data_IF_896649924007
#
_entry.id   IF_896649924007
#
_cell.length_a   1.000
_cell.length_b   1.000
_cell.length_c   1.000
_cell.angle_alpha   90.00
_cell.angle_beta   90.00
_cell.angle_gamma   90.00
#
_symmetry.space_group_name_H-M   'P 1'
#
loop_
_entity.id
_entity.type
_entity.pdbx_description
1 polymer ?
#
# COMPACT_ATOMS: atom_id res chain seq x y z
N UNK A 1 -16.19 -3.21 16.28
CA UNK A 1 -15.29 -3.18 14.78
C UNK A 1 -14.52 -4.48 14.26
N UNK A 2 -14.65 -5.28 13.26
CA UNK A 2 -13.87 -6.06 12.84
C UNK A 2 -13.11 -5.72 11.59
N UNK A 3 -12.07 -5.57 11.68
CA UNK A 3 -11.46 -5.22 10.05
C UNK A 3 -11.02 -6.54 9.56
N UNK A 4 -11.64 -6.99 8.15
CA UNK A 4 -11.08 -7.88 7.53
C UNK A 4 -9.90 -8.10 6.43
N UNK A 5 -9.09 -8.60 6.57
CA UNK A 5 -7.69 -8.75 5.43
C UNK A 5 -8.10 -9.48 4.52
N UNK A 6 -7.27 -9.22 3.44
CA UNK A 6 -7.54 -10.53 2.23
C UNK A 6 -6.25 -9.94 1.21
N UNK A 7 -6.30 -10.60 0.25
CA UNK A 7 -4.93 -11.26 -0.85
C UNK A 7 -5.99 -10.90 -2.06
N UNK A 8 -7.18 -11.25 -1.77
CA UNK A 8 -7.98 -11.35 -2.91
C UNK A 8 -8.40 -10.09 -3.56
N UNK A 9 -8.32 -9.75 -4.83
CA UNK A 9 -8.72 -8.46 -5.65
C UNK A 9 -9.83 -8.63 -6.52
N UNK A 10 -11.18 -8.37 -5.07
CA UNK A 10 -12.30 -8.34 -5.61
C UNK A 10 -13.05 -6.93 -5.42
N UNK A 11 -12.38 -5.81 -5.19
CA UNK A 11 -12.55 -4.70 -5.31
C UNK A 11 -12.88 -4.05 -6.02
N UNK A 12 -13.82 -3.07 -6.29
CA UNK A 12 -14.38 -2.63 -7.52
C UNK A 12 -13.49 -1.45 -8.13
N UNK A 13 -13.58 -0.65 -9.19
CA UNK A 13 -13.15 0.45 -9.66
C UNK A 13 -13.29 1.83 -8.71
N UNK A 14 -14.64 1.65 -8.55
CA UNK A 14 -15.38 2.66 -7.39
C UNK A 14 -14.90 2.65 -5.94
N UNK A 15 -14.76 1.28 -5.67
CA UNK A 15 -14.48 1.03 -4.38
C UNK A 15 -12.84 1.39 -3.96
N UNK A 16 -11.79 1.39 -4.88
CA UNK A 16 -10.38 1.52 -4.90
C UNK A 16 -10.32 3.22 -5.58
N UNK A 17 -11.24 4.20 -6.47
CA UNK A 17 -11.60 5.15 -6.64
C UNK A 17 -11.60 5.87 -5.33
N UNK A 18 -13.02 5.73 -4.34
CA UNK A 18 -13.09 5.98 -3.32
C UNK A 18 -11.86 6.42 -2.29
N UNK A 19 -10.99 5.38 -1.83
CA UNK A 19 -10.73 5.42 -0.75
C UNK A 19 -9.41 6.15 -1.50
N UNK A 20 -8.77 5.96 -2.32
CA UNK A 20 -7.79 6.79 -3.10
C UNK A 20 -8.01 8.53 -3.24
N UNK A 21 -9.18 8.71 -2.99
CA UNK A 21 -9.71 9.81 -3.55
C UNK A 21 -10.01 10.25 -1.70
N UNK A 22 -10.06 9.82 -0.91
CA UNK A 22 -10.37 9.91 0.60
C UNK A 22 -9.00 10.46 1.27
N UNK A 23 -7.56 9.87 0.64
CA UNK A 23 -6.35 10.67 1.00
C UNK A 23 -6.12 11.59 0.25
N UNK A 24 -6.68 11.83 -1.15
CA UNK A 24 -6.08 13.17 -1.74
C UNK A 24 -5.41 13.02 -2.96
N UNK A 25 -5.18 11.54 -3.20
CA UNK A 25 -4.28 10.92 -4.02
C UNK A 25 -5.15 11.19 -5.35
N UNK A 26 -4.31 11.73 -6.29
CA UNK A 26 -4.57 12.00 -7.86
C UNK A 26 -5.27 11.11 -8.32
N UNK A 27 -4.74 9.86 -8.83
CA UNK A 27 -4.94 8.63 -8.98
C UNK A 27 -6.38 8.15 -9.24
N UNK A 28 -6.80 8.72 -7.93
CA UNK A 28 -8.43 8.11 -7.69
C UNK A 28 -9.42 8.80 -8.84
N UNK A 29 -8.80 9.85 -9.85
CA UNK A 29 -9.66 10.42 -10.66
C UNK A 29 -9.52 9.58 -11.99
N UNK A 30 -8.60 8.74 -12.08
CA UNK A 30 -9.06 7.77 -13.12
C UNK A 30 -9.12 5.71 -12.94
N UNK A 31 -10.60 6.36 -12.43
CA UNK A 31 -10.72 4.45 -11.84
C UNK A 31 -10.38 3.56 -12.65
N UNK A 32 -10.24 3.80 -13.82
CA UNK A 32 -10.55 2.09 -14.45
C UNK A 32 -8.72 2.19 -14.60
N UNK A 33 -8.37 2.70 -14.78
CA UNK A 33 -6.52 3.14 -15.06
C UNK A 33 -5.99 2.56 -13.73
N UNK A 34 -6.65 3.00 -12.67
CA UNK A 34 -6.01 2.13 -11.03
C UNK A 34 -6.45 0.80 -10.53
N UNK A 35 -7.70 0.70 -11.33
CA UNK A 35 -8.51 -0.67 -10.99
C UNK A 35 -7.56 -1.73 -11.78
N UNK A 36 -7.05 -1.29 -12.87
CA UNK A 36 -6.11 -2.09 -13.43
C UNK A 36 -5.01 -2.15 -13.62
N UNK A 37 -4.04 -1.14 -12.87
CA UNK A 37 -2.98 -1.38 -12.20
C UNK A 37 -2.77 -2.52 -11.02
N UNK A 38 -4.18 -1.96 -10.15
CA UNK A 38 -4.19 -2.95 -8.83
C UNK A 38 -4.08 -4.29 -9.08
N UNK A 39 -5.25 -4.36 -10.32
CA UNK A 39 -5.28 -6.23 -10.88
C UNK A 39 -4.16 -6.68 -11.65
N UNK A 40 -3.61 -6.14 -12.02
CA UNK A 40 -1.76 -6.36 -12.60
C UNK A 40 -0.69 -6.35 -11.29
N UNK A 41 -1.10 -5.76 -10.28
CA UNK A 41 0.12 -5.93 -9.58
C UNK A 41 0.53 -7.21 -8.79
N UNK A 42 1.94 -7.06 -8.30
CA UNK A 42 2.08 -8.38 -8.00
C UNK A 42 1.37 -8.80 -6.67
N UNK A 43 1.00 -7.94 -5.59
CA UNK A 43 0.16 -8.28 -5.01
C UNK A 43 -0.35 -7.28 -4.16
N UNK A 44 -1.78 -7.23 -3.77
CA UNK A 44 -2.17 -6.33 -3.36
C UNK A 44 -2.74 -7.19 -1.43
N UNK A 45 -2.98 -6.39 -1.08
CA UNK A 45 -4.11 -6.81 0.52
C UNK A 45 -4.94 -5.62 0.80
N UNK A 46 -5.62 -6.09 0.93
CA UNK A 46 -6.87 -5.15 1.26
C UNK A 46 -7.99 -5.21 2.82
N UNK A 47 -8.13 -4.34 3.55
CA UNK A 47 -8.56 -4.30 5.01
C UNK A 47 -10.02 -3.39 4.21
N UNK A 48 -11.29 -4.17 4.78
CA UNK A 48 -12.08 -4.29 4.91
C UNK A 48 -13.30 -3.79 6.38
N UNK A 49 -14.19 -2.81 6.37
CA UNK A 49 -15.07 -3.11 7.41
C UNK A 49 -16.54 -3.16 6.64
N UNK A 50 -16.64 -4.66 6.85
CA UNK A 50 -17.73 -5.39 6.38
C UNK A 50 -17.77 -4.91 4.37
N UNK A 51 -18.45 -4.27 3.99
CA UNK A 51 -18.54 -4.90 2.71
C UNK A 51 -17.48 -3.21 2.25
N UNK A 52 -16.91 -2.06 2.89
CA UNK A 52 -16.26 -0.75 2.70
C UNK A 52 -15.16 -1.13 3.03
N UNK A 53 -14.01 -0.63 1.73
CA UNK A 53 -12.96 -1.02 1.34
C UNK A 53 -12.38 0.46 2.04
N UNK A 54 -11.20 0.07 3.24
CA UNK A 54 -10.81 1.25 4.22
C UNK A 54 -9.48 1.10 4.34
N UNK A 55 -8.73 0.38 3.92
CA UNK A 55 -7.22 0.30 3.24
C UNK A 55 -6.88 -0.69 2.50
N UNK A 56 -4.99 -0.76 2.07
CA UNK A 56 -4.99 -0.68 0.97
C UNK A 56 -3.27 -1.00 1.19
N UNK A 57 -2.62 -1.82 0.43
CA UNK A 57 -1.25 -2.08 0.40
C UNK A 57 -0.96 -2.82 -0.41
N UNK A 58 -0.43 -2.35 -1.90
CA UNK A 58 0.01 -2.45 -3.76
C UNK A 58 1.85 -2.92 -2.74
N UNK A 59 1.68 -3.59 -3.88
CA UNK A 59 3.29 -4.78 -3.56
C UNK A 59 3.40 -4.88 -5.26
N UNK A 60 4.69 -4.63 -5.89
CA UNK A 60 5.42 -5.23 -6.58
C UNK A 60 6.60 -5.88 -6.63
N UNK A 61 6.59 -7.06 -7.28
CA UNK A 61 8.05 -8.05 -6.94
C UNK A 61 8.72 -8.52 -8.28
N UNK A 62 9.67 -9.01 -8.19
CA UNK A 62 10.41 -10.00 -9.09
C UNK A 62 10.36 -11.39 -8.99
N UNK A 63 9.74 -11.94 -7.73
CA UNK A 63 9.42 -13.36 -7.29
C UNK A 63 10.44 -13.94 -6.83
N UNK A 64 11.78 -12.98 -6.53
CA UNK A 64 13.14 -13.69 -6.02
C UNK A 64 13.89 -13.03 -5.29
N UNK A 65 13.64 -11.62 -5.57
CA UNK A 65 14.97 -10.87 -4.92
C UNK A 65 14.55 -9.53 -3.83
N UNK A 66 13.68 -8.98 -4.68
CA UNK A 66 13.13 -7.57 -4.16
C UNK A 66 11.64 -7.43 -4.24
N UNK A 67 11.19 -6.31 -3.62
CA UNK A 67 9.83 -6.16 -3.79
C UNK A 67 9.65 -4.60 -3.40
N UNK A 68 8.60 -4.21 -3.86
CA UNK A 68 8.75 -2.85 -3.62
C UNK A 68 6.85 -2.19 -3.39
N UNK A 69 6.92 -1.57 -2.29
CA UNK A 69 5.79 -1.47 -1.54
C UNK A 69 5.73 0.15 -2.06
N UNK A 70 3.92 0.23 -3.08
CA UNK A 70 3.64 1.67 -3.61
C UNK A 70 1.94 1.64 -3.12
N UNK A 71 2.05 2.82 -2.78
CA UNK A 71 0.74 2.43 -2.13
C UNK A 71 0.63 2.22 -0.64
N UNK A 72 0.82 2.80 0.39
CA UNK A 72 -0.12 2.37 1.61
C UNK A 72 -1.12 3.30 2.00
N UNK A 73 -2.09 2.91 2.15
CA UNK A 73 -3.37 4.00 2.80
C UNK A 73 -4.33 3.33 3.61
N UNK A 74 -4.85 4.42 4.13
CA UNK A 74 -6.04 4.09 4.99
C UNK A 74 -7.12 4.99 5.11
N UNK A 75 -8.17 4.85 4.75
CA UNK A 75 -9.17 5.85 5.16
C UNK A 75 -9.46 6.46 6.43
N UNK A 76 -9.63 7.88 6.28
CA UNK A 76 -9.16 8.81 7.46
C UNK A 76 -10.25 8.59 8.61
N UNK A 77 -11.19 8.29 8.22
CA UNK A 77 -11.95 7.96 9.18
C UNK A 77 -12.11 6.57 10.02
N UNK A 78 -10.79 5.60 9.93
CA UNK A 78 -9.81 4.74 10.03
C UNK A 78 -8.39 4.75 10.69
N UNK A 79 -8.06 6.34 10.64
CA UNK A 79 -6.75 6.29 11.16
C UNK A 79 -6.69 6.31 12.68
N UNK A 80 -6.09 5.92 12.93
CA UNK A 80 -4.85 5.50 14.24
C UNK A 80 -5.68 4.17 14.92
N UNK A 81 -6.06 3.41 13.92
CA UNK A 81 -6.00 1.52 14.76
C UNK A 81 -5.43 0.82 14.27
N UNK A 82 -4.11 1.23 13.95
CA UNK A 82 -3.31 -0.45 13.45
C UNK A 82 -3.37 -0.60 11.96
N UNK A 83 -4.38 -0.20 11.44
CA UNK A 83 -4.54 -1.12 10.12
C UNK A 83 -3.40 -0.69 8.72
N UNK A 84 -2.85 0.40 8.52
CA UNK A 84 -1.74 0.48 8.18
C UNK A 84 -0.43 -0.42 8.47
N UNK A 85 -0.03 -0.27 9.43
CA UNK A 85 0.93 -1.40 10.41
C UNK A 85 0.84 -2.98 10.38
N UNK A 86 -0.73 -3.02 10.50
CA UNK A 86 -1.41 -4.51 10.14
C UNK A 86 -0.96 -4.97 8.77
N UNK A 87 -1.20 -4.11 7.90
CA UNK A 87 -0.80 -4.21 6.56
C UNK A 87 0.42 -4.81 5.72
N UNK A 88 1.13 -3.55 6.64
CA UNK A 88 2.80 -3.38 6.54
C UNK A 88 3.23 -5.04 7.14
N UNK A 89 2.96 -5.65 8.32
CA UNK A 89 3.89 -6.61 8.74
C UNK A 89 3.21 -7.87 8.00
N UNK A 90 2.13 -7.70 7.57
CA UNK A 90 1.49 -8.57 6.65
C UNK A 90 2.21 -8.66 5.23
N UNK A 91 3.02 -7.57 4.79
CA UNK A 91 3.58 -8.08 3.49
C UNK A 91 5.11 -8.39 3.92
N UNK A 92 5.78 -7.72 4.91
CA UNK A 92 6.94 -8.60 5.77
C UNK A 92 6.91 -9.42 5.85
N UNK A 93 6.21 -10.32 5.82
CA UNK A 93 5.86 -12.10 6.06
C UNK A 93 5.84 -12.70 4.97
N UNK A 94 4.67 -12.14 4.14
CA UNK A 94 4.55 -12.79 2.71
C UNK A 94 5.82 -12.58 2.05
N UNK A 95 7.14 -12.06 2.05
CA UNK A 95 8.12 -11.51 1.32
C UNK A 95 9.60 -11.63 2.57
N UNK A 96 9.03 -12.63 3.55
CA UNK A 96 10.55 -13.09 4.60
C UNK A 96 11.65 -13.45 4.20
N UNK A 97 10.97 -13.94 2.70
CA UNK A 97 12.62 -14.52 1.86
C UNK A 97 13.47 -14.12 0.78
N UNK A 98 12.18 -12.71 0.39
CA UNK A 98 13.49 -11.56 0.11
C UNK A 98 14.37 -11.37 0.32
N UNK A 99 15.47 -10.53 -0.46
CA UNK A 99 16.47 -9.65 0.44
C UNK A 99 16.13 -8.68 0.65
N UNK A 100 15.20 -8.24 0.37
CA UNK A 100 14.65 -6.29 -0.05
C UNK A 100 13.74 -6.21 -0.31
N UNK A 101 12.78 -5.17 0.87
CA UNK A 101 11.42 -4.91 0.89
C UNK A 101 11.86 -3.40 0.57
N UNK A 102 11.60 -2.72 -0.47
CA UNK A 102 11.67 -1.16 -0.33
C UNK A 102 10.43 -0.52 -0.06
N UNK A 103 10.28 0.73 -0.29
CA UNK A 103 9.46 1.84 -0.13
C UNK A 103 9.99 3.37 -0.32
N UNK A 104 9.47 3.63 -1.30
CA UNK A 104 9.79 5.39 -1.56
C UNK A 104 8.50 6.13 -0.49
N UNK A 105 8.79 6.44 0.24
CA UNK A 105 7.95 7.27 1.24
C UNK A 105 7.16 8.59 0.37
N UNK A 106 6.01 8.88 0.19
CA UNK A 106 5.93 10.11 -0.46
C UNK A 106 5.83 11.80 0.63
N UNK A 107 5.70 11.24 1.65
CA UNK A 107 6.34 12.47 2.81
C UNK A 107 7.02 11.97 4.03
N UNK A 108 8.32 12.58 3.76
CA UNK A 108 9.09 11.96 4.78
C UNK A 108 8.43 12.28 6.05
N UNK A 109 7.69 13.10 6.49
CA UNK A 109 7.14 13.29 7.99
C UNK A 109 6.72 11.08 8.01
N UNK A 110 6.38 10.48 7.21
CA UNK A 110 5.51 9.44 7.42
C UNK A 110 6.79 8.17 7.59
N UNK A 111 8.01 8.93 7.88
CA UNK A 111 9.45 8.03 8.15
C UNK A 111 9.22 7.59 9.22
N UNK A 112 8.94 7.53 10.42
CA UNK A 112 9.18 7.24 11.78
C UNK A 112 7.99 6.16 11.30
N UNK A 113 6.44 6.56 10.92
CA UNK A 113 5.78 4.92 10.59
C UNK A 113 6.34 3.33 10.10
N UNK A 114 7.62 3.52 8.93
CA UNK A 114 8.31 2.54 8.78
C UNK A 114 9.70 2.18 9.67
N UNK A 115 9.98 3.27 10.07
CA UNK A 115 11.45 2.61 11.03
C UNK A 115 10.67 2.02 11.95
N UNK A 116 9.70 2.49 12.67
CA UNK A 116 8.75 1.49 13.91
C UNK A 116 8.96 -0.03 13.50
N UNK A 117 9.01 -0.27 11.92
CA UNK A 117 8.66 -1.60 11.15
C UNK A 117 9.41 -2.30 10.72
N UNK A 118 10.88 -1.88 11.00
CA UNK A 118 12.74 -1.98 11.15
C UNK A 118 12.74 -1.75 9.69
N UNK A 119 12.23 -0.79 9.07
CA UNK A 119 12.14 0.01 7.79
C UNK A 119 13.45 1.24 7.90
N UNK A 120 14.70 0.86 7.49
CA UNK A 120 15.63 2.20 7.52
C UNK A 120 15.62 3.28 6.52
N UNK A 121 16.33 4.30 6.69
CA UNK A 121 16.47 5.39 5.50
C UNK A 121 17.74 4.89 4.97
N UNK A 122 17.48 5.04 3.25
CA UNK A 122 18.79 4.33 2.41
C UNK A 122 19.50 5.95 1.96
N UNK A 123 20.52 6.41 3.30
CA UNK A 123 20.80 7.44 3.76
C UNK A 123 21.42 7.75 1.92
N UNK A 124 22.33 7.05 1.11
CA UNK A 124 23.04 7.01 -0.14
C UNK A 124 22.35 7.12 -1.32
N UNK A 125 20.94 7.14 -0.87
CA UNK A 125 20.01 6.96 -2.31
C UNK A 125 19.07 7.86 -2.65
N UNK A 126 18.56 8.03 -3.29
CA UNK A 126 17.95 9.31 -3.90
C UNK A 126 16.84 8.52 -4.67
N UNK A 127 15.27 9.19 -4.07
CA UNK A 127 14.01 8.89 -5.21
C UNK A 127 14.48 9.64 -6.74
N UNK A 128 13.82 9.18 -7.91
CA UNK A 128 13.76 9.76 -8.95
C UNK A 128 12.92 9.59 -9.76
N UNK A 129 12.03 10.27 -10.53
CA UNK A 129 11.17 10.31 -11.40
C UNK A 129 10.90 11.22 -12.66
N UNK A 130 10.79 10.30 -14.05
CA UNK A 130 10.82 11.17 -15.27
C UNK A 130 9.04 10.94 -14.92
N UNK A 131 8.26 12.40 -15.20
CA UNK A 131 6.98 12.00 -15.44
C UNK A 131 6.86 12.45 -17.23
N UNK A 132 6.12 11.52 -17.64
CA UNK A 132 5.44 11.84 -19.27
C UNK A 132 4.43 13.02 -18.94
#
# INVERSE_FOLDING_TARGET
MTIKYTEEKNFTSQQVADLFLSVRWVVGKYPDRLHKALMNSSRVISAWDGDRLVGLIRVMDDSELVCFINYVLVHPDYHGQGIAGHLLEMVKEAYKSYLYINVMIGDSKNASFYEKHGFKIKEDSLPMQYRN
#
